data_IF_549597739032
#
_entry.id   IF_549597739032
#
_cell.length_a   1.000
_cell.length_b   1.000
_cell.length_c   1.000
_cell.angle_alpha   90.00
_cell.angle_beta   90.00
_cell.angle_gamma   90.00
#
_symmetry.space_group_name_H-M   'P 1'
#
loop_
_entity.id
_entity.type
_entity.pdbx_description
1 polymer ?
#
# COMPACT_ATOMS: atom_id res chain seq x y z
N UNK A 1 -19.79 -1.54 1.79
CA UNK A 1 -19.95 -2.75 2.88
C UNK A 1 -19.49 -3.81 2.61
N UNK A 2 -18.09 -3.75 3.14
CA UNK A 2 -17.36 -5.29 3.27
C UNK A 2 -17.41 -6.17 1.63
N UNK A 3 -16.11 -6.32 1.02
CA UNK A 3 -15.77 -7.00 0.04
C UNK A 3 -14.48 -8.15 -0.04
N UNK A 4 -13.78 -7.48 1.47
CA UNK A 4 -12.42 -8.15 2.01
C UNK A 4 -12.78 -8.54 3.21
N UNK A 5 -12.94 -10.02 3.35
CA UNK A 5 -12.48 -10.61 4.60
C UNK A 5 -11.11 -10.45 5.12
N UNK A 6 -10.35 -10.63 4.30
CA UNK A 6 -8.72 -10.83 4.70
C UNK A 6 -8.12 -9.87 3.59
N UNK A 7 -7.00 -9.61 3.87
CA UNK A 7 -5.73 -9.16 2.83
C UNK A 7 -4.90 -9.68 2.64
N UNK A 8 -3.95 -10.09 1.70
CA UNK A 8 -2.80 -10.47 1.35
C UNK A 8 -1.77 -8.99 1.73
N UNK A 9 -1.10 -9.73 2.67
CA UNK A 9 -0.04 -8.44 3.59
C UNK A 9 1.24 -8.55 2.30
N UNK A 10 1.29 -7.36 1.72
CA UNK A 10 2.65 -7.25 1.24
C UNK A 10 3.61 -6.37 1.83
N UNK A 11 4.47 -6.86 2.82
CA UNK A 11 5.70 -6.52 3.70
C UNK A 11 7.05 -5.16 2.80
N UNK A 12 6.86 -5.78 1.32
CA UNK A 12 8.23 -5.52 0.91
C UNK A 12 9.27 -5.92 1.35
N UNK A 13 10.54 -5.50 0.42
CA UNK A 13 11.85 -6.26 1.11
C UNK A 13 12.28 -5.48 2.55
N UNK A 14 12.60 -4.24 2.87
CA UNK A 14 13.34 -3.42 3.58
C UNK A 14 12.25 -3.76 4.99
N UNK A 15 10.60 -3.66 4.62
CA UNK A 15 10.53 -4.23 5.99
C UNK A 15 10.73 -5.62 6.32
N UNK A 16 10.59 -6.61 5.51
CA UNK A 16 10.31 -7.89 5.90
C UNK A 16 12.03 -8.37 6.18
N UNK A 17 12.66 -7.16 5.62
CA UNK A 17 14.53 -8.03 5.99
C UNK A 17 14.94 -7.07 6.94
N UNK A 18 14.85 -5.71 7.00
CA UNK A 18 15.48 -5.03 7.96
C UNK A 18 14.95 -4.40 9.26
N UNK A 19 13.92 -4.16 8.94
CA UNK A 19 12.42 -3.21 10.32
C UNK A 19 11.92 -4.30 10.12
N UNK A 20 11.60 -5.56 10.86
CA UNK A 20 10.32 -5.98 10.73
C UNK A 20 9.45 -6.03 11.72
N UNK A 21 9.41 -5.13 13.04
CA UNK A 21 8.94 -4.58 13.62
C UNK A 21 8.15 -3.55 13.32
N UNK A 22 7.99 -3.22 12.46
CA UNK A 22 6.70 -2.45 11.51
C UNK A 22 5.91 -3.01 11.18
N UNK A 23 6.13 -4.78 10.65
CA UNK A 23 5.27 -5.18 10.61
C UNK A 23 4.34 -6.28 11.23
N UNK A 24 4.73 -6.13 12.14
CA UNK A 24 4.53 -6.24 13.90
C UNK A 24 3.98 -5.71 14.25
N UNK A 25 3.66 -4.48 14.31
CA UNK A 25 3.00 -3.11 14.57
C UNK A 25 2.15 -3.22 14.27
N UNK A 26 1.86 -2.95 12.74
CA UNK A 26 0.82 -2.93 12.20
C UNK A 26 -0.26 -4.29 12.35
N UNK A 27 0.65 -6.01 12.09
CA UNK A 27 -0.33 -7.11 12.55
C UNK A 27 -0.98 -6.83 14.23
N UNK A 28 -0.60 -6.43 14.94
CA UNK A 28 -1.03 -5.78 16.15
C UNK A 28 -2.26 -5.11 15.96
N UNK A 29 -2.11 -4.14 15.64
CA UNK A 29 -3.16 -2.88 15.43
C UNK A 29 -4.31 -3.35 14.64
N UNK A 30 -3.92 -4.39 13.32
CA UNK A 30 -4.61 -4.56 12.57
C UNK A 30 -6.16 -5.89 13.32
N UNK A 31 -5.12 -6.56 14.25
CA UNK A 31 -6.06 -7.62 14.91
C UNK A 31 -7.26 -6.83 15.92
N UNK A 32 -6.54 -5.81 16.58
CA UNK A 32 -7.17 -5.32 17.58
C UNK A 32 -8.65 -4.42 16.44
N UNK A 33 -8.07 -4.43 15.59
CA UNK A 33 -9.33 -3.78 14.28
C UNK A 33 -9.98 -4.41 13.63
N UNK A 34 -9.65 -5.76 13.60
CA UNK A 34 -10.62 -7.26 13.24
C UNK A 34 -10.13 -7.29 11.72
N UNK A 35 -9.14 -6.60 11.39
CA UNK A 35 -8.58 -6.44 9.79
C UNK A 35 -7.91 -7.89 9.77
N UNK A 36 -8.06 -8.60 8.88
CA UNK A 36 -7.51 -10.12 8.71
C UNK A 36 -6.14 -9.73 7.37
N UNK A 37 -5.62 -10.18 7.73
CA UNK A 37 -4.18 -10.52 7.11
C UNK A 37 -3.94 -11.77 7.35
N UNK A 38 -3.12 -11.97 5.79
CA UNK A 38 -2.49 -13.44 5.48
C UNK A 38 -1.29 -13.07 4.56
N UNK A 39 -0.35 -13.85 4.36
CA UNK A 39 1.04 -13.92 3.77
C UNK A 39 0.76 -14.63 2.33
N UNK A 40 1.79 -13.88 1.41
CA UNK A 40 1.70 -14.91 0.02
C UNK A 40 3.06 -15.00 -0.04
N UNK A 41 3.89 -15.84 -0.86
CA UNK A 41 5.31 -15.52 -1.47
C UNK A 41 5.49 -14.55 -2.45
N UNK A 42 5.27 -13.28 -2.02
CA UNK A 42 5.97 -12.20 -2.73
C UNK A 42 7.17 -12.04 -2.76
N UNK A 43 7.52 -11.53 -3.84
CA UNK A 43 9.09 -10.97 -4.11
C UNK A 43 8.92 -9.49 -4.19
N UNK A 44 10.18 -9.28 -4.95
CA UNK A 44 10.43 -7.57 -4.42
C UNK A 44 9.06 -7.47 -5.37
N UNK A 45 8.83 -5.98 -4.98
CA UNK A 45 7.63 -4.93 -5.93
C UNK A 45 7.62 -4.98 -7.39
N UNK A 46 8.83 -5.22 -8.03
CA UNK A 46 10.78 -3.63 -7.81
C UNK A 46 10.02 -2.78 -7.59
N UNK A 47 11.08 -1.82 -7.47
CA UNK A 47 11.88 -0.66 -6.94
C UNK A 47 10.31 0.44 -8.15
N UNK A 48 9.77 1.20 -7.64
CA UNK A 48 8.96 2.14 -8.45
C UNK A 48 10.32 2.96 -9.33
N UNK A 49 11.23 3.13 -9.12
CA UNK A 49 12.31 4.51 -9.93
C UNK A 49 13.17 3.64 -10.49
N UNK A 50 14.14 3.41 -9.81
CA UNK A 50 15.34 2.64 -11.00
C UNK A 50 15.06 1.53 -11.84
N UNK A 51 14.30 0.82 -11.28
CA UNK A 51 13.51 -0.64 -12.06
C UNK A 51 13.01 -0.35 -12.94
N UNK A 52 11.98 0.53 -12.99
CA UNK A 52 10.66 1.18 -13.55
C UNK A 52 11.71 1.82 -15.12
N UNK A 53 12.62 2.81 -14.63
CA UNK A 53 13.72 3.38 -15.84
C UNK A 53 14.34 2.76 -16.20
N UNK A 54 15.01 1.47 -15.98
CA UNK A 54 16.05 0.53 -16.22
C UNK A 54 14.85 -0.46 -17.40
N UNK A 55 14.28 -0.89 -17.00
CA UNK A 55 13.16 -1.71 -18.12
C UNK A 55 11.72 -1.90 -16.85
N UNK A 56 11.35 -1.16 -18.12
CA UNK A 56 9.96 -0.96 -17.71
C UNK A 56 8.81 -2.19 -18.48
N UNK A 57 9.32 -2.96 -19.25
CA UNK A 57 8.62 -4.41 -19.25
C UNK A 57 8.93 -5.86 -18.05
N UNK A 58 10.15 -5.74 -17.56
CA UNK A 58 10.29 -6.11 -16.29
C UNK A 58 9.92 -5.84 -15.00
N UNK A 59 9.57 -4.55 -15.13
CA UNK A 59 9.44 -3.72 -13.88
C UNK A 59 7.46 -4.43 -13.85
N UNK A 60 7.05 -4.11 -14.98
CA UNK A 60 4.99 -4.40 -14.82
C UNK A 60 5.62 -6.12 -15.09
N UNK A 61 5.90 -7.12 -14.82
CA UNK A 61 5.96 -8.44 -15.76
C UNK A 61 6.49 -9.26 -13.80
N UNK A 62 6.92 -8.54 -12.78
CA UNK A 62 7.03 -9.19 -11.67
C UNK A 62 6.23 -8.43 -10.82
N UNK A 63 5.94 -6.87 -11.07
CA UNK A 63 4.77 -6.30 -10.39
C UNK A 63 3.38 -7.23 -10.74
N UNK A 64 3.33 -7.79 -11.75
CA UNK A 64 2.09 -8.86 -12.31
C UNK A 64 2.01 -10.01 -11.67
N UNK A 65 3.38 -10.81 -11.72
CA UNK A 65 3.51 -11.51 -10.70
C UNK A 65 2.93 -11.81 -9.66
N UNK A 66 3.60 -10.59 -8.89
CA UNK A 66 3.02 -10.49 -7.77
C UNK A 66 1.22 -10.74 -7.35
N UNK A 67 0.67 -9.52 -8.54
CA UNK A 67 -0.55 -9.15 -8.11
C UNK A 67 -1.38 -10.83 -8.61
N UNK A 68 -0.82 -11.56 -9.27
CA UNK A 68 -1.54 -13.15 -9.41
C UNK A 68 -1.71 -13.58 -8.68
N UNK A 69 -0.73 -13.93 -7.70
CA UNK A 69 -0.93 -14.61 -6.32
C UNK A 69 -1.94 -14.19 -5.11
N UNK A 70 -2.22 -13.00 -5.01
CA UNK A 70 -3.37 -12.61 -4.34
C UNK A 70 -4.52 -12.96 -5.22
N UNK A 71 -4.82 -12.82 -6.41
CA UNK A 71 -5.64 -12.88 -7.19
C UNK A 71 -5.60 -14.30 -7.56
N UNK A 72 -5.42 -15.39 -7.19
CA UNK A 72 -5.44 -16.86 -7.38
C UNK A 72 -6.11 -16.81 -5.93
N UNK A 73 -5.87 -16.49 -4.95
CA UNK A 73 -6.83 -16.64 -3.92
C UNK A 73 -8.23 -15.84 -3.50
N UNK A 74 -8.31 -15.02 -4.75
CA UNK A 74 -9.70 -14.02 -4.61
C UNK A 74 -9.60 -12.92 -3.81
N UNK A 75 -8.52 -12.68 -3.02
CA UNK A 75 -8.02 -11.52 -2.05
C UNK A 75 -7.33 -10.23 -2.59
N UNK A 76 -7.32 -9.12 -2.14
CA UNK A 76 -6.96 -7.80 -2.43
C UNK A 76 -5.59 -7.35 -1.66
N UNK A 77 -4.24 -7.04 -2.01
CA UNK A 77 -3.51 -6.72 -1.93
C UNK A 77 -3.37 -5.69 -0.67
N UNK A 78 -2.55 -5.59 1.05
CA UNK A 78 -2.49 -4.46 1.81
C UNK A 78 -0.86 -4.58 2.03
N UNK A 79 -0.48 -2.91 1.27
CA UNK A 79 0.90 -2.29 0.99
C UNK A 79 1.00 -1.76 2.57
N UNK A 80 2.20 -2.23 3.11
CA UNK A 80 2.56 -1.25 4.21
C UNK A 80 3.91 -0.25 3.96
N UNK A 81 3.92 0.13 2.20
CA UNK A 81 4.68 0.44 2.07
C UNK A 81 4.47 1.37 0.72
N UNK A 82 4.84 2.91 0.78
CA UNK A 82 4.71 3.56 -0.35
C UNK A 82 4.95 3.23 -1.40
N UNK A 83 6.17 2.79 -1.67
CA UNK A 83 6.95 2.28 -3.12
C UNK A 83 6.19 1.08 -3.64
N UNK A 84 6.50 -0.22 -2.57
CA UNK A 84 5.59 -1.05 -2.73
C UNK A 84 4.23 -1.06 -3.46
N UNK A 85 3.01 -0.09 -2.65
CA UNK A 85 1.96 0.31 -3.01
C UNK A 85 1.75 0.60 -4.57
N UNK A 86 2.67 1.58 -4.67
CA UNK A 86 2.66 2.69 -5.90
C UNK A 86 2.85 1.78 -7.13
N UNK A 87 3.89 0.91 -6.66
CA UNK A 87 4.28 -0.05 -8.13
C UNK A 87 2.84 -1.03 -8.09
N UNK A 88 2.97 -1.97 -7.20
CA UNK A 88 1.68 -2.49 -7.29
C UNK A 88 -0.01 -2.27 -8.17
N UNK A 89 -0.22 -1.02 -7.20
CA UNK A 89 -1.06 -0.44 -7.93
C UNK A 89 -0.74 0.02 -9.43
N UNK A 90 0.26 0.80 -9.78
CA UNK A 90 0.61 1.60 -11.14
C UNK A 90 0.04 -0.10 -12.39
N UNK A 91 1.00 -0.78 -11.73
CA UNK A 91 0.64 -2.04 -12.56
C UNK A 91 -0.71 -2.73 -12.94
N UNK A 92 -1.35 -3.02 -11.49
CA UNK A 92 -2.62 -3.09 -11.30
C UNK A 92 -3.51 -1.68 -12.37
N UNK A 93 -3.66 -1.05 -12.10
CA UNK A 93 -4.37 -0.30 -13.00
C UNK A 93 -4.11 -0.11 -14.58
N UNK A 94 -3.14 0.21 -15.12
CA UNK A 94 -2.21 -0.23 -15.97
C UNK A 94 -2.79 -1.50 -16.62
N UNK A 95 -2.44 -2.83 -16.39
CA UNK A 95 -3.34 -4.12 -17.02
C UNK A 95 -4.76 -4.05 -16.68
N UNK A 96 -5.70 -3.42 -16.03
CA UNK A 96 -6.95 -3.52 -15.87
C UNK A 96 -7.27 -2.62 -17.02
N UNK A 97 -6.93 -1.77 -17.64
CA UNK A 97 -7.50 -0.64 -18.57
C UNK A 97 -6.63 -0.85 -20.13
N UNK A 98 -5.13 -1.28 -20.09
CA UNK A 98 -4.44 -1.36 -20.98
C UNK A 98 -4.43 -2.46 -21.60
N UNK A 99 -5.28 -3.50 -22.64
CA UNK A 99 -5.29 -4.72 -23.29
C UNK A 99 -3.81 -4.98 -24.04
N UNK A 100 -3.23 -4.39 -24.56
CA UNK A 100 -1.83 -4.39 -25.25
C UNK A 100 -1.11 -4.99 -24.32
N UNK A 101 -0.94 -3.94 -23.26
CA UNK A 101 0.52 -4.18 -22.32
C UNK A 101 -0.39 -5.48 -21.28
N UNK A 102 -1.85 -5.90 -21.14
CA UNK A 102 -1.97 -7.03 -20.47
C UNK A 102 -1.49 -8.40 -21.30
N UNK A 103 -2.22 -8.52 -22.40
CA UNK A 103 -1.70 -9.46 -23.25
C UNK A 103 -0.16 -9.68 -23.13
N UNK A 104 0.58 -8.73 -23.67
CA UNK A 104 1.99 -8.91 -23.51
C UNK A 104 2.20 -9.32 -22.44
N UNK A 105 2.49 -8.72 -21.21
CA UNK A 105 2.61 -9.29 -19.47
C UNK A 105 1.84 -10.75 -19.44
N UNK A 106 0.59 -11.47 -20.40
CA UNK A 106 0.29 -12.50 -19.49
C UNK A 106 0.74 -13.11 -20.55
N UNK A 107 1.98 -12.75 -21.91
CA UNK A 107 2.57 -13.78 -22.77
C UNK A 107 3.72 -14.17 -21.65
N UNK A 108 4.12 -13.40 -20.90
CA UNK A 108 5.24 -13.21 -20.07
C UNK A 108 5.22 -14.53 -18.93
N UNK A 109 3.74 -14.03 -18.34
CA UNK A 109 3.27 -14.80 -16.82
C UNK A 109 2.95 -16.36 -17.21
N UNK A 110 2.35 -16.76 -18.70
CA UNK A 110 2.64 -17.55 -19.07
C UNK A 110 3.62 -19.03 -18.51
N UNK A 111 4.92 -18.68 -19.13
CA UNK A 111 5.59 -19.49 -18.59
C UNK A 111 6.17 -19.73 -17.32
N UNK A 112 5.22 -19.10 -16.56
CA UNK A 112 4.92 -19.37 -15.18
C UNK A 112 3.93 -20.19 -14.73
N UNK A 113 2.77 -20.62 -15.57
CA UNK A 113 1.44 -20.76 -15.48
C UNK A 113 0.76 -20.07 -15.07
N UNK A 114 0.71 -18.75 -15.21
CA UNK A 114 -0.04 -17.65 -13.82
C UNK A 114 -0.47 -16.58 -15.51
N UNK A 115 -1.81 -16.04 -14.79
CA UNK A 115 -2.22 -15.26 -16.03
C UNK A 115 -2.97 -14.19 -15.10
N UNK A 116 -2.86 -12.85 -15.48
CA UNK A 116 -3.48 -11.79 -14.68
C UNK A 116 -5.07 -11.05 -15.24
N UNK A 117 -5.71 -11.35 -14.21
CA UNK A 117 -7.20 -11.09 -14.70
C UNK A 117 -7.80 -9.80 -14.28
N UNK A 118 -7.41 -8.85 -13.53
CA UNK A 118 -7.84 -8.00 -13.11
C UNK A 118 -8.70 -7.53 -12.15
N UNK A 119 -8.82 -8.92 -10.91
CA UNK A 119 -9.81 -9.41 -10.02
C UNK A 119 -9.83 -8.52 -9.04
N UNK A 120 -8.53 -8.11 -8.25
CA UNK A 120 -8.24 -7.89 -7.00
C UNK A 120 -7.88 -6.23 -7.01
N UNK A 121 -7.88 -5.34 -5.69
CA UNK A 121 -7.43 -4.71 -5.39
C UNK A 121 -6.06 -4.17 -4.91
N UNK A 122 -5.09 -3.49 -4.59
CA UNK A 122 -3.79 -3.00 -4.03
C UNK A 122 -4.34 -1.29 -3.21
N UNK A 123 -4.39 -2.31 -2.16
CA UNK A 123 -4.92 -1.02 -1.19
C UNK A 123 -3.58 -0.70 -0.40
N UNK A 124 -3.37 0.51 0.65
CA UNK A 124 -2.47 0.98 1.23
C UNK A 124 -3.05 1.24 3.11
N UNK A 125 -2.27 0.47 3.96
CA UNK A 125 -2.72 0.15 5.43
C UNK A 125 -3.34 1.81 6.04
N UNK A 126 -2.59 2.66 5.33
CA UNK A 126 -3.25 3.92 5.54
C UNK A 126 -4.93 4.71 5.33
N UNK A 127 -5.06 3.79 4.13
CA UNK A 127 -6.24 4.54 3.64
C UNK A 127 -7.11 3.58 4.37
N UNK A 128 -6.71 1.74 4.69
CA UNK A 128 -7.79 1.57 5.47
C UNK A 128 -7.80 1.97 6.82
N UNK A 129 -6.77 2.07 7.70
CA UNK A 129 -7.18 2.88 8.61
C UNK A 129 -8.19 3.92 8.45
N UNK A 130 -7.77 5.17 7.89
CA UNK A 130 -8.49 5.98 7.55
C UNK A 130 -10.04 5.62 7.27
N UNK A 131 -10.57 4.72 6.14
CA UNK A 131 -11.84 3.93 6.02
C UNK A 131 -12.80 3.66 7.45
N UNK A 132 -11.88 2.83 8.43
CA UNK A 132 -12.23 2.38 9.37
C UNK A 132 -12.80 3.25 9.97
N UNK A 133 -12.33 4.83 10.32
CA UNK A 133 -12.82 5.92 11.20
C UNK A 133 -12.11 6.27 12.65
N UNK A 134 -12.22 7.66 12.88
CA UNK A 134 -11.47 7.96 13.90
C UNK A 134 -12.20 7.54 15.10
N UNK A 135 -12.84 6.76 15.35
CA UNK A 135 -13.99 6.53 16.47
C UNK A 135 -13.85 5.12 16.86
N UNK A 136 -13.57 4.13 16.27
CA UNK A 136 -13.16 3.14 16.31
C UNK A 136 -11.46 2.66 16.34
N UNK A 137 -11.14 3.43 16.26
CA UNK A 137 -9.21 4.05 16.25
C UNK A 137 -9.34 4.40 18.09
N UNK A 138 -9.86 5.60 18.47
CA UNK A 138 -10.00 5.83 19.46
C UNK A 138 -10.50 4.82 20.89
N UNK A 139 -11.06 3.68 20.76
CA UNK A 139 -11.97 3.01 21.30
C UNK A 139 -10.77 2.07 21.88
N UNK A 140 -9.59 1.64 20.92
CA UNK A 140 -8.45 0.94 21.10
C UNK A 140 -7.14 1.78 21.66
N UNK A 141 -7.38 2.93 21.74
CA UNK A 141 -5.90 3.87 22.48
C UNK A 141 -6.17 3.61 24.01
N UNK A 142 -4.68 3.27 24.19
CA UNK A 142 -4.68 2.99 25.90
C UNK A 142 -3.91 3.50 26.23
N UNK A 143 -2.76 3.90 25.48
CA UNK A 143 -1.83 4.96 26.14
C UNK A 143 -2.19 6.93 25.63
N UNK A 144 -1.59 7.92 26.58
CA UNK A 144 -2.20 8.80 26.45
C UNK A 144 -0.72 9.57 25.49
N UNK A 145 -1.63 9.93 24.54
CA UNK A 145 -0.43 10.52 23.99
C UNK A 145 -0.43 12.46 23.51
N UNK A 146 -0.79 12.81 24.95
CA UNK A 146 -1.47 14.39 24.66
C UNK A 146 -0.05 14.89 25.17
N UNK A 147 -0.06 16.14 24.28
CA UNK A 147 1.35 16.56 24.19
C UNK A 147 2.25 16.10 23.19
N UNK A 148 2.43 15.21 23.15
CA UNK A 148 3.07 14.65 21.77
C UNK A 148 3.01 15.12 20.65
N UNK A 149 3.71 15.52 20.14
CA UNK A 149 3.74 17.16 18.56
C UNK A 149 4.43 15.74 17.51
N UNK A 150 4.18 15.91 16.10
CA UNK A 150 4.35 14.89 15.29
C UNK A 150 4.25 15.76 13.92
N UNK A 151 5.56 15.62 13.53
CA UNK A 151 5.76 15.75 11.96
C UNK A 151 5.32 14.84 11.21
N UNK A 152 3.98 15.06 10.14
CA UNK A 152 3.45 13.54 9.67
C UNK A 152 4.21 14.22 7.78
N UNK A 153 4.80 13.28 7.57
CA UNK A 153 5.58 12.81 6.22
C UNK A 153 4.97 11.94 5.47
N UNK A 154 3.89 12.30 4.94
CA UNK A 154 2.96 11.11 4.08
C UNK A 154 3.83 10.35 2.84
N UNK A 155 4.67 10.86 2.18
CA UNK A 155 5.47 10.53 1.51
C UNK A 155 5.26 10.26 -0.25
N UNK A 156 5.78 10.88 -1.34
CA UNK A 156 5.25 11.03 -2.50
C UNK A 156 4.39 10.07 -3.13
N UNK A 157 5.26 8.80 -3.15
CA UNK A 157 4.71 7.53 -3.81
C UNK A 157 3.21 6.75 -3.04
N UNK A 158 3.00 7.60 -1.82
CA UNK A 158 1.32 6.99 -1.13
C UNK A 158 0.01 8.08 -2.35
N UNK A 159 0.38 8.95 -2.99
CA UNK A 159 -0.17 9.93 -3.34
C UNK A 159 0.08 10.47 -4.91
N UNK A 160 0.96 10.31 -5.52
CA UNK A 160 1.54 10.65 -6.84
C UNK A 160 2.14 9.36 -7.77
N UNK A 161 1.36 9.27 -9.08
CA UNK A 161 0.90 10.12 -9.57
C UNK A 161 -0.44 9.82 -9.33
N UNK A 162 -1.14 11.31 -8.88
CA UNK A 162 -2.58 11.96 -7.98
C UNK A 162 -3.92 11.17 -9.64
N UNK A 163 -3.50 10.86 -10.66
CA UNK A 163 -5.10 10.52 -11.38
C UNK A 163 -5.20 9.41 -11.72
N UNK A 164 -3.59 8.43 -10.64
CA UNK A 164 -4.01 6.68 -10.66
C UNK A 164 -4.12 6.11 -9.20
N UNK A 165 -3.07 6.87 -8.43
CA UNK A 165 -2.95 6.49 -7.14
C UNK A 165 -4.67 6.82 -6.39
N UNK A 166 -5.26 8.43 -6.41
CA UNK A 166 -6.38 8.76 -5.64
C UNK A 166 -6.53 8.32 -3.96
N UNK A 167 -5.29 8.29 -3.64
CA UNK A 167 -5.04 8.27 -2.04
C UNK A 167 -5.61 9.58 -1.39
N UNK A 168 -5.42 10.35 -1.91
CA UNK A 168 -5.08 11.51 -0.71
C UNK A 168 -4.68 12.94 -1.49
N UNK A 169 -5.16 14.00 -1.51
CA UNK A 169 -4.53 14.99 -2.34
C UNK A 169 -3.42 15.17 -1.69
N UNK A 170 -2.27 15.41 -2.89
CA UNK A 170 -0.62 15.47 -2.94
C UNK A 170 -0.45 17.01 -2.63
N UNK A 171 -0.96 18.10 -2.50
CA UNK A 171 -0.83 19.53 -2.24
C UNK A 171 -1.28 19.21 -0.93
N UNK A 172 -2.32 18.98 -0.01
CA UNK A 172 -3.44 18.94 1.12
C UNK A 172 -3.08 17.58 1.69
N UNK A 173 -2.49 16.10 1.83
CA UNK A 173 -2.95 15.49 2.47
C UNK A 173 -3.16 15.17 3.83
N UNK A 174 -4.44 14.75 4.38
CA UNK A 174 -4.94 14.52 5.02
C UNK A 174 -4.71 13.29 6.28
N UNK A 175 -4.90 12.22 5.47
CA UNK A 175 -5.31 10.91 6.08
C UNK A 175 -4.08 10.21 6.91
N UNK A 176 -3.12 10.54 6.90
CA UNK A 176 -1.88 10.14 7.74
C UNK A 176 -1.99 11.50 9.32
N UNK A 177 -2.74 12.50 8.91
CA UNK A 177 -2.79 13.80 9.98
C UNK A 177 -3.61 13.01 10.74
N UNK A 178 -4.90 12.97 10.02
CA UNK A 178 -5.83 12.23 10.75
C UNK A 178 -6.10 11.26 11.77
N UNK A 179 -5.28 10.27 10.88
CA UNK A 179 -4.75 9.15 11.86
C UNK A 179 -3.97 9.39 13.24
N UNK A 180 -3.18 9.86 12.86
CA UNK A 180 -2.02 10.94 14.31
C UNK A 180 -3.43 11.70 15.14
N UNK A 181 -4.06 12.87 14.98
CA UNK A 181 -5.20 13.03 15.55
C UNK A 181 -5.90 12.39 16.33
N UNK A 182 -6.46 11.19 15.64
CA UNK A 182 -7.10 10.09 16.07
C UNK A 182 -6.50 9.35 17.51
N UNK A 183 -5.10 9.08 17.64
CA UNK A 183 -4.46 8.35 18.68
C UNK A 183 -4.14 9.39 19.53
N UNK A 184 -4.33 10.55 19.57
CA UNK A 184 -4.61 11.60 20.59
C UNK A 184 -3.19 12.44 20.69
N UNK A 185 -2.61 12.25 19.59
CA UNK A 185 -1.46 13.42 18.94
C UNK A 185 -1.43 14.52 18.21
N UNK A 186 -0.85 15.50 17.87
CA UNK A 186 -0.97 16.65 17.37
C UNK A 186 -0.14 17.09 16.36
N UNK A 187 -0.72 16.45 15.18
CA UNK A 187 0.02 16.74 13.76
C UNK A 187 0.07 18.00 13.41
N UNK A 188 1.56 18.37 13.71
CA UNK A 188 2.21 19.97 13.27
C UNK A 188 2.24 20.40 11.77
N UNK A 189 2.15 21.48 11.75
CA UNK A 189 2.53 22.29 10.50
C UNK A 189 4.03 22.82 10.49
N UNK A 190 4.46 22.38 8.93
CA UNK A 190 5.61 22.44 8.16
C UNK A 190 5.45 22.82 7.15
N UNK A 191 6.69 23.58 6.61
CA UNK A 191 6.42 24.42 5.11
C UNK A 191 6.84 22.92 4.33
N UNK A 192 7.29 21.77 4.72
CA UNK A 192 7.88 21.27 3.31
C UNK A 192 7.34 19.77 3.84
N UNK A 193 6.09 19.66 4.28
CA UNK A 193 5.01 18.43 4.39
C UNK A 193 5.51 17.49 3.23
N UNK A 194 4.59 17.92 2.12
CA UNK A 194 4.77 17.82 0.87
C UNK A 194 6.04 17.62 -0.26
N UNK A 195 7.35 17.95 0.66
CA UNK A 195 8.28 17.77 -0.36
C UNK A 195 8.64 16.14 -0.04
N UNK A 196 9.71 15.64 -1.11
CA UNK A 196 10.51 14.57 -1.32
C UNK A 196 11.45 14.27 -0.20
N UNK A 197 11.49 13.39 0.80
CA UNK A 197 12.35 13.08 1.69
C UNK A 197 14.04 13.30 1.07
N UNK A 198 14.38 13.18 -0.08
CA UNK A 198 15.09 12.72 -0.71
C UNK A 198 15.18 12.30 -2.30
#
# INVERSE_FOLDING_TARGET
MAKVNEYKMFQGCTIGNRIPFLEASVRKVFDKLEIKTSEAPFACCPDPVGFNSTDHLSWMAMGARNLTLAEEEGKDIISICNGCFQTLKLVNEELKYNEHEREKINAILKKLDREFKGSIDVKHFVEVLYDIGEERIKEHVTADLTGLKVACHTGCHYMRPSHVIQTDDPLNPIKLRYLVNAVGATPVDYSDEVICCG
#
